data_IF_836135365226
#
_entry.id   IF_836135365226
#
_cell.length_a   1.000
_cell.length_b   1.000
_cell.length_c   1.000
_cell.angle_alpha   90.00
_cell.angle_beta   90.00
_cell.angle_gamma   90.00
#
_symmetry.space_group_name_H-M   'P 1'
#
loop_
_entity.id
_entity.type
_entity.pdbx_description
1 polymer ?
#
# COMPACT_ATOMS: atom_id res chain seq x y z
N UNK A 1 15.65 -2.08 6.95
CA UNK A 1 14.23 -1.85 8.12
C UNK A 1 13.11 -2.87 7.20
N UNK A 2 12.53 -3.57 7.91
CA UNK A 2 11.95 -4.75 7.42
C UNK A 2 10.89 -4.33 5.88
N UNK A 3 10.62 -3.04 5.85
CA UNK A 3 9.81 -2.55 4.77
C UNK A 3 10.74 -2.22 3.89
N UNK A 4 12.38 -2.34 3.35
CA UNK A 4 12.94 -2.48 2.71
C UNK A 4 12.64 -3.88 1.68
N UNK A 5 12.71 -4.93 2.42
CA UNK A 5 12.33 -6.45 2.26
C UNK A 5 11.18 -6.38 1.38
N UNK A 6 10.05 -5.74 2.06
CA UNK A 6 8.39 -6.09 1.66
C UNK A 6 8.74 -5.59 -0.42
N UNK A 7 9.54 -3.82 -0.55
CA UNK A 7 9.74 -3.28 -1.84
C UNK A 7 10.73 -4.40 -2.60
N UNK A 8 11.67 -4.93 -2.38
CA UNK A 8 12.63 -5.43 -3.20
C UNK A 8 12.95 -6.82 -3.42
N UNK A 9 11.57 -7.56 -3.26
CA UNK A 9 10.91 -9.34 -3.70
C UNK A 9 12.01 -9.76 -4.59
N UNK A 10 12.62 -9.32 -5.38
CA UNK A 10 13.47 -9.33 -6.49
C UNK A 10 14.59 -10.51 -6.29
N UNK A 11 14.86 -10.71 -4.65
CA UNK A 11 16.18 -10.99 -4.38
C UNK A 11 15.95 -12.72 -3.52
N UNK A 12 14.59 -13.45 -3.71
CA UNK A 12 13.93 -14.42 -3.14
C UNK A 12 14.11 -16.29 -3.73
N UNK A 13 15.12 -15.79 -4.99
CA UNK A 13 14.88 -17.56 -5.73
C UNK A 13 16.34 -17.24 -6.20
N UNK A 14 17.13 -18.27 -5.87
CA UNK A 14 18.49 -18.84 -6.23
C UNK A 14 18.48 -19.83 -7.47
N UNK A 15 16.87 -20.05 -8.47
CA UNK A 15 17.15 -20.85 -8.85
C UNK A 15 16.71 -19.79 -10.43
N UNK A 16 16.72 -18.79 -10.74
CA UNK A 16 16.02 -17.31 -11.35
C UNK A 16 16.80 -18.02 -13.00
N UNK A 17 17.81 -18.44 -13.31
CA UNK A 17 18.34 -18.94 -14.42
C UNK A 17 17.37 -19.37 -15.47
N UNK A 18 15.94 -20.59 -14.93
CA UNK A 18 15.37 -20.99 -15.43
C UNK A 18 14.01 -20.15 -16.05
N UNK A 19 13.14 -19.13 -14.61
CA UNK A 19 12.16 -18.63 -15.16
C UNK A 19 12.17 -17.17 -14.36
N UNK A 20 12.52 -16.48 -15.33
CA UNK A 20 12.23 -14.83 -15.33
C UNK A 20 11.11 -14.55 -14.77
N UNK A 21 10.53 -14.58 -13.07
CA UNK A 21 9.62 -13.95 -12.81
C UNK A 21 10.15 -12.77 -11.95
N UNK A 22 8.75 -11.81 -11.80
CA UNK A 22 9.17 -10.45 -11.33
C UNK A 22 8.40 -10.66 -10.47
N UNK A 23 9.34 -10.77 -9.09
CA UNK A 23 7.97 -10.97 -7.25
C UNK A 23 7.79 -9.58 -7.14
N UNK A 24 8.62 -8.42 -7.29
CA UNK A 24 8.06 -7.06 -7.37
C UNK A 24 6.51 -6.92 -7.18
N UNK A 25 6.15 -6.42 -6.21
CA UNK A 25 5.06 -6.00 -6.33
C UNK A 25 3.75 -4.88 -7.09
N UNK A 26 3.32 -4.93 -7.53
CA UNK A 26 2.13 -3.94 -8.61
C UNK A 26 2.09 -3.16 -7.63
N UNK A 27 1.32 -3.36 -6.95
CA UNK A 27 0.69 -1.83 -5.74
C UNK A 27 1.16 -2.46 -4.43
N UNK A 28 1.33 -1.42 -3.60
CA UNK A 28 1.36 -1.28 -2.33
C UNK A 28 0.16 -0.40 -1.01
N UNK A 29 -0.75 -0.97 -0.24
CA UNK A 29 -0.91 -0.55 0.67
C UNK A 29 -0.74 -0.31 2.08
N UNK A 30 -0.09 1.05 2.22
CA UNK A 30 0.57 0.55 4.06
C UNK A 30 -0.51 1.80 5.33
N UNK A 31 -0.83 1.60 5.98
CA UNK A 31 -1.03 2.31 7.24
C UNK A 31 -0.10 2.16 8.19
N UNK A 32 0.52 3.53 8.42
CA UNK A 32 1.45 3.93 9.64
C UNK A 32 -0.10 4.89 10.45
N UNK A 33 0.11 3.77 12.00
CA UNK A 33 -0.74 4.55 12.67
C UNK A 33 -0.33 4.14 14.37
N UNK A 34 -0.89 4.94 15.30
CA UNK A 34 -0.79 4.44 16.64
C UNK A 34 -2.23 3.45 17.27
N UNK A 35 -2.84 3.50 15.98
CA UNK A 35 -3.52 2.42 16.62
C UNK A 35 -3.43 0.74 16.44
N UNK A 36 -3.35 0.36 17.52
CA UNK A 36 -2.95 -1.45 17.29
C UNK A 36 -3.88 -2.29 16.66
N UNK A 37 -4.87 -1.43 16.37
CA UNK A 37 -6.13 -2.82 15.23
C UNK A 37 -5.33 -2.45 13.99
N UNK A 38 -5.43 -3.44 13.39
CA UNK A 38 -4.78 -3.33 11.80
C UNK A 38 -6.09 -2.32 10.81
N UNK A 39 -6.93 -2.44 11.52
CA UNK A 39 -8.42 -2.31 10.61
C UNK A 39 -9.07 -2.25 9.08
N UNK A 40 -7.76 -2.57 8.68
CA UNK A 40 -7.36 -3.00 7.03
C UNK A 40 -7.26 -4.36 6.46
N UNK A 41 -7.96 -5.14 7.37
CA UNK A 41 -8.01 -6.42 6.81
C UNK A 41 -9.77 -6.94 6.05
N UNK A 42 -9.22 -7.43 4.94
CA UNK A 42 -10.40 -7.90 4.05
C UNK A 42 -10.90 -6.57 3.37
N UNK A 43 -10.49 -5.26 3.36
CA UNK A 43 -10.68 -3.91 2.45
C UNK A 43 -10.13 -4.59 1.08
N UNK A 44 -9.55 -5.13 0.70
CA UNK A 44 -9.11 -5.48 -0.91
C UNK A 44 -9.75 -6.83 -1.85
N UNK A 45 -10.26 -6.33 -2.45
CA UNK A 45 -10.89 -7.27 -3.55
C UNK A 45 -10.29 -7.61 -4.97
N UNK A 46 -9.81 -8.79 -5.43
CA UNK A 46 -9.27 -9.03 -6.68
C UNK A 46 -10.89 -8.97 -7.62
N UNK A 47 -10.53 -8.28 -8.40
CA UNK A 47 -11.84 -8.25 -9.72
C UNK A 47 -11.19 -8.41 -10.88
N UNK A 48 -11.13 -9.84 -11.26
CA UNK A 48 -9.96 -10.23 -12.21
C UNK A 48 -9.01 -9.66 -12.02
N UNK A 49 -8.34 -8.72 -12.98
CA UNK A 49 -6.64 -8.30 -12.79
C UNK A 49 -6.48 -6.86 -12.32
N UNK A 50 -7.74 -6.31 -11.45
CA UNK A 50 -7.89 -5.36 -10.63
C UNK A 50 -8.26 -5.62 -9.58
N UNK A 51 -6.92 -4.47 -8.47
CA UNK A 51 -7.65 -4.71 -6.98
C UNK A 51 -8.54 -3.32 -6.79
N UNK A 52 -9.74 -3.98 -6.17
CA UNK A 52 -10.77 -3.25 -5.61
C UNK A 52 -10.41 -2.44 -4.14
N UNK A 53 -10.90 -1.48 -4.19
CA UNK A 53 -10.31 -0.71 -2.91
C UNK A 53 -11.51 -0.03 -2.45
N UNK A 54 -13.10 -0.35 -2.72
CA UNK A 54 -14.19 -0.02 -2.14
C UNK A 54 -14.66 0.07 -0.53
N UNK A 55 -14.01 -0.84 -0.13
CA UNK A 55 -14.19 -1.80 1.32
C UNK A 55 -13.36 -0.66 1.72
N UNK A 56 -11.97 -0.52 1.90
CA UNK A 56 -11.21 0.53 2.02
C UNK A 56 -11.46 2.15 2.24
N UNK A 57 -11.93 2.40 1.08
CA UNK A 57 -13.19 3.98 1.07
C UNK A 57 -14.42 3.95 1.79
N UNK A 58 -14.85 2.99 1.94
CA UNK A 58 -15.79 2.99 3.31
C UNK A 58 -15.50 2.94 4.72
N UNK A 59 -14.11 2.15 5.31
CA UNK A 59 -13.76 2.54 6.03
C UNK A 59 -13.22 3.88 6.53
N UNK A 60 -12.74 4.19 5.71
CA UNK A 60 -12.44 6.12 5.12
C UNK A 60 -13.35 6.86 5.94
N UNK A 61 -14.46 6.38 5.20
CA UNK A 61 -15.97 7.31 5.00
C UNK A 61 -16.88 6.99 6.29
N UNK A 62 -16.37 6.23 6.93
CA UNK A 62 -17.23 5.74 8.39
C UNK A 62 -15.78 6.18 9.78
N UNK A 63 -15.20 6.60 9.48
CA UNK A 63 -13.76 6.97 10.43
C UNK A 63 -13.16 5.89 11.09
N UNK A 64 -13.46 4.39 10.46
CA UNK A 64 -12.68 3.47 11.50
C UNK A 64 -11.36 3.46 10.66
N UNK A 65 -10.94 4.24 9.52
CA UNK A 65 -9.53 4.44 9.43
C UNK A 65 -9.32 5.88 9.33
N UNK A 66 -7.86 6.56 9.21
CA UNK A 66 -8.02 8.06 9.15
C UNK A 66 -7.01 8.12 7.87
N UNK A 67 -8.08 8.54 7.18
CA UNK A 67 -7.02 8.68 5.44
C UNK A 67 -5.49 9.04 5.77
N UNK A 68 -5.36 10.11 6.13
CA UNK A 68 -4.11 10.34 6.71
C UNK A 68 -3.08 9.54 7.15
N UNK A 69 -3.57 7.98 7.73
CA UNK A 69 -2.79 7.40 8.02
C UNK A 69 -2.39 6.09 7.01
N UNK A 70 -3.01 6.59 5.56
CA UNK A 70 -2.98 5.78 4.72
C UNK A 70 -1.62 6.00 3.07
N UNK A 71 -0.60 5.23 3.07
CA UNK A 71 0.06 5.67 1.79
C UNK A 71 0.03 4.48 1.24
N UNK A 72 -0.65 5.12 -0.27
CA UNK A 72 -0.96 4.16 -1.74
C UNK A 72 -0.07 4.00 -2.36
N UNK A 73 0.37 3.02 -3.33
CA UNK A 73 2.13 3.06 -3.75
C UNK A 73 1.27 1.76 -5.26
N UNK A 74 2.27 2.45 -6.52
CA UNK A 74 1.75 1.47 -7.74
C UNK A 74 0.87 1.64 -8.60
N UNK A 75 0.11 0.64 -9.10
CA UNK A 75 -0.86 0.68 -10.24
C UNK A 75 -2.19 1.38 -9.70
N UNK A 76 -2.40 1.05 -8.31
CA UNK A 76 -3.53 1.08 -8.03
C UNK A 76 -3.85 2.35 -7.78
N UNK A 77 -3.02 4.01 -7.90
CA UNK A 77 -2.36 5.09 -7.64
C UNK A 77 -3.41 5.66 -8.45
N UNK A 78 -3.70 5.06 -10.06
CA UNK A 78 -4.43 5.54 -10.81
C UNK A 78 -6.09 4.83 -10.49
N UNK A 79 -6.12 4.39 -10.05
CA UNK A 79 -7.85 3.56 -9.50
C UNK A 79 -8.60 5.43 -9.09
N UNK A 80 -10.00 5.09 -9.25
CA UNK A 80 -11.04 5.77 -9.01
C UNK A 80 -11.03 5.98 -7.41
N UNK A 81 -11.40 5.11 -7.12
CA UNK A 81 -11.06 5.04 -5.38
C UNK A 81 -9.62 5.94 -4.56
N UNK A 82 -8.33 5.08 -5.24
CA UNK A 82 -6.92 5.74 -4.68
C UNK A 82 -7.02 7.86 -4.82
N UNK A 83 -7.66 8.09 -5.97
CA UNK A 83 -7.61 9.49 -6.40
C UNK A 83 -9.04 9.84 -5.43
N UNK A 84 -10.51 9.35 -5.23
CA UNK A 84 -11.24 9.52 -3.93
C UNK A 84 -10.45 9.52 -2.56
N UNK A 85 -9.42 8.76 -1.96
CA UNK A 85 -8.90 8.49 -0.73
C UNK A 85 -7.77 10.13 -0.87
N UNK A 86 -7.02 10.06 -1.75
CA UNK A 86 -6.29 11.10 -1.98
C UNK A 86 -6.94 12.66 -1.48
N UNK A 87 -8.15 12.55 -2.07
CA UNK A 87 -9.18 13.83 -1.63
C UNK A 87 -9.22 13.95 0.11
N UNK A 88 -9.00 12.77 0.48
CA UNK A 88 -9.71 12.72 1.59
C UNK A 88 -8.44 12.83 2.87
N UNK A 89 -7.10 13.04 2.20
CA UNK A 89 -5.85 13.51 2.87
C UNK A 89 -4.79 11.92 2.66
N UNK A 90 -5.48 10.93 1.99
CA UNK A 90 -4.43 9.73 1.94
C UNK A 90 -3.10 10.06 1.16
N UNK A 91 -1.95 9.82 1.33
CA UNK A 91 -0.67 9.53 0.45
C UNK A 91 -0.39 9.16 -0.62
N UNK A 92 -1.03 9.25 -1.66
CA UNK A 92 -0.88 8.25 -2.98
C UNK A 92 0.09 8.70 -4.03
N UNK A 93 0.91 7.45 -4.25
CA UNK A 93 2.23 7.68 -4.96
C UNK A 93 2.16 6.64 -6.67
N UNK A 94 2.68 7.45 -7.72
CA UNK A 94 2.68 6.12 -8.94
C UNK A 94 3.90 4.90 -8.67
N UNK A 95 4.34 5.10 -7.79
CA UNK A 95 5.43 4.06 -7.76
C UNK A 95 5.78 3.63 -6.12
N UNK A 96 5.86 2.69 -5.71
CA UNK A 96 5.97 1.89 -4.83
C UNK A 96 7.05 2.13 -3.53
N UNK A 97 8.38 2.22 -4.17
CA UNK A 97 9.37 2.67 -3.21
C UNK A 97 9.10 4.18 -2.94
N UNK A 98 8.26 5.27 -3.24
CA UNK A 98 7.92 6.49 -2.82
C UNK A 98 7.33 6.30 -1.71
N UNK A 99 6.48 5.32 -1.86
CA UNK A 99 5.31 4.82 -0.60
C UNK A 99 6.27 4.40 0.88
N UNK A 100 7.31 3.33 0.49
CA UNK A 100 7.75 3.09 1.09
C UNK A 100 8.62 3.84 1.77
N UNK A 101 9.30 4.80 1.04
CA UNK A 101 10.27 5.68 1.87
C UNK A 101 9.46 6.79 2.80
N UNK A 102 8.20 7.17 2.25
CA UNK A 102 7.14 7.81 3.23
C UNK A 102 6.99 7.18 3.81
N UNK A 103 6.48 6.02 4.22
CA UNK A 103 6.12 5.09 5.43
C UNK A 103 7.04 5.28 6.38
N UNK A 104 8.64 5.03 6.24
CA UNK A 104 9.81 5.49 6.67
C UNK A 104 10.29 6.59 7.24
N UNK A 105 9.78 7.78 6.78
CA UNK A 105 9.55 8.81 7.22
C UNK A 105 8.97 8.87 8.65
N UNK A 106 7.67 8.47 8.49
CA UNK A 106 6.68 8.91 9.22
C UNK A 106 6.56 7.77 10.31
N UNK A 107 7.11 6.60 10.49
CA UNK A 107 7.83 5.67 11.35
C UNK A 107 9.05 6.07 12.39
N UNK A 108 9.91 6.66 11.49
CA UNK A 108 11.24 7.62 11.93
C UNK A 108 10.85 8.96 12.99
N UNK A 109 9.67 9.09 12.67
CA UNK A 109 9.54 10.72 13.41
C UNK A 109 8.64 10.27 14.61
N UNK A 110 7.73 9.19 14.46
CA UNK A 110 6.95 8.46 15.65
C UNK A 110 7.70 7.77 16.81
N UNK A 111 9.39 7.75 16.45
CA UNK A 111 10.27 6.91 17.14
C UNK A 111 10.92 7.77 18.43
#
# INVERSE_FOLDING_TARGET
>A
MALDGLASLRRVAGNHSRFLYDFSPESIVLRVTHDPAPRILYCFREEGDTIDLKNLAKRVASGDVKAEELILGGEIASEQDAIELKTKGATVFPGIKAAVEDAKKRIGKSA
#
